data_IF_631461947416
#
_entry.id   IF_631461947416
#
_cell.length_a   1.000
_cell.length_b   1.000
_cell.length_c   1.000
_cell.angle_alpha   90.00
_cell.angle_beta   90.00
_cell.angle_gamma   90.00
#
_symmetry.space_group_name_H-M   'P 1'
#
loop_
_entity.id
_entity.type
_entity.pdbx_description
1 polymer ?
#
# COMPACT_ATOMS: atom_id res chain seq x y z
N UNK A 1 0.67 40.79 23.91
CA UNK A 1 0.53 41.85 25.00
C UNK A 1 -0.78 41.91 25.45
N UNK A 2 -0.39 43.10 26.92
CA UNK A 2 -0.49 42.85 27.78
C UNK A 2 -1.46 43.48 28.56
N UNK A 3 -2.71 43.24 29.73
CA UNK A 3 -3.37 44.33 30.21
C UNK A 3 -4.00 43.39 31.18
N UNK A 4 -3.83 43.54 32.78
CA UNK A 4 -3.72 44.63 33.29
C UNK A 4 -3.35 43.65 35.12
N UNK A 5 -2.54 43.84 35.76
CA UNK A 5 -2.26 43.02 36.95
C UNK A 5 -2.82 43.98 37.99
N UNK A 6 -4.14 44.35 38.23
CA UNK A 6 -4.40 45.16 39.43
C UNK A 6 -5.31 44.93 40.58
N UNK A 7 -4.76 44.57 42.08
CA UNK A 7 -5.81 43.87 42.62
C UNK A 7 -5.74 42.70 43.18
N UNK A 8 -5.43 42.01 43.80
CA UNK A 8 -5.17 42.13 45.47
C UNK A 8 -4.70 41.27 45.83
N UNK A 9 -3.51 42.18 47.08
CA UNK A 9 -3.26 40.47 47.94
C UNK A 9 -4.10 39.60 49.15
N UNK A 10 -3.53 38.30 49.01
CA UNK A 10 -3.87 38.01 50.58
C UNK A 10 -4.97 37.60 51.73
N UNK A 11 -6.03 37.09 51.57
CA UNK A 11 -6.67 35.89 52.78
C UNK A 11 -8.04 35.98 52.29
N UNK A 12 -8.88 35.82 51.28
CA UNK A 12 -10.05 35.88 51.07
C UNK A 12 -10.27 34.26 51.22
N UNK A 13 -10.93 33.61 52.08
CA UNK A 13 -11.81 31.61 51.40
C UNK A 13 -12.16 31.35 50.44
N UNK A 14 -12.65 32.20 49.73
CA UNK A 14 -13.16 31.77 48.28
C UNK A 14 -12.32 31.10 47.22
N UNK A 15 -10.85 31.44 47.06
CA UNK A 15 -9.95 30.82 46.51
C UNK A 15 -9.65 29.45 46.19
N UNK A 16 -9.94 28.60 47.29
CA UNK A 16 -9.53 27.35 47.95
C UNK A 16 -10.69 26.30 47.04
N UNK A 17 -11.56 26.90 46.84
CA UNK A 17 -12.64 25.93 45.87
C UNK A 17 -13.05 26.10 44.71
N UNK A 18 -12.19 27.11 44.02
CA UNK A 18 -11.70 27.17 42.65
C UNK A 18 -10.90 26.50 42.30
N UNK A 19 -9.57 26.44 42.76
CA UNK A 19 -8.50 25.73 42.66
C UNK A 19 -8.45 24.51 42.40
N UNK A 20 -9.25 23.74 43.35
CA UNK A 20 -9.92 22.00 43.30
C UNK A 20 -10.34 22.00 42.46
N UNK A 21 -11.40 23.01 41.99
CA UNK A 21 -12.03 22.27 40.73
C UNK A 21 -11.39 22.48 39.63
N UNK A 22 -10.19 23.06 39.24
CA UNK A 22 -9.41 23.06 38.41
C UNK A 22 -8.10 22.17 38.29
N UNK A 23 -8.19 21.81 39.48
CA UNK A 23 -6.98 20.51 39.46
C UNK A 23 -7.72 19.35 38.79
N UNK A 24 -8.95 19.04 39.00
CA UNK A 24 -9.44 17.67 38.83
C UNK A 24 -10.01 17.71 37.47
N UNK A 25 -9.29 18.46 36.79
CA UNK A 25 -10.12 18.60 35.11
C UNK A 25 -8.66 18.40 34.43
N UNK A 26 -7.56 18.14 34.88
CA UNK A 26 -6.04 18.01 34.62
C UNK A 26 -5.62 16.25 34.21
N UNK A 27 -6.40 15.51 35.22
CA UNK A 27 -6.19 13.96 34.71
C UNK A 27 -7.32 13.42 33.51
N UNK A 28 -9.03 14.54 33.77
CA UNK A 28 -9.26 13.84 31.99
C UNK A 28 -8.74 14.55 31.11
N UNK A 29 -8.02 15.59 30.94
CA UNK A 29 -7.49 15.93 29.86
C UNK A 29 -6.34 14.71 29.20
N UNK A 30 -5.33 14.62 30.66
CA UNK A 30 -3.95 13.50 30.27
C UNK A 30 -4.84 11.54 29.63
N UNK A 31 -5.89 11.40 30.14
CA UNK A 31 -6.58 10.01 29.84
C UNK A 31 -7.53 10.34 28.57
N UNK A 32 -7.59 11.04 27.87
CA UNK A 32 -7.94 11.20 26.87
C UNK A 32 -7.42 11.51 25.27
N UNK A 33 -5.91 11.52 25.96
CA UNK A 33 -4.63 10.96 25.18
C UNK A 33 -4.24 9.57 24.75
N UNK A 34 -4.78 8.48 25.85
CA UNK A 34 -5.04 7.52 25.75
C UNK A 34 -4.99 6.56 24.55
N UNK A 35 -4.83 7.30 23.23
CA UNK A 35 -5.04 6.03 21.71
C UNK A 35 -4.99 4.63 22.46
N UNK A 36 -6.21 4.19 21.86
CA UNK A 36 -6.50 2.77 22.08
C UNK A 36 -5.46 2.27 21.36
N UNK A 37 -4.16 1.10 22.29
CA UNK A 37 -3.38 0.91 21.79
C UNK A 37 -3.61 -0.40 21.31
N UNK A 38 -5.01 -1.19 21.21
CA UNK A 38 -5.85 -2.38 20.44
C UNK A 38 -5.70 -2.42 18.83
N UNK A 39 -4.56 -3.00 18.13
CA UNK A 39 -4.70 -3.27 16.86
C UNK A 39 -5.85 -4.14 16.73
N UNK A 40 -6.82 -3.39 15.83
CA UNK A 40 -8.10 -4.04 14.87
C UNK A 40 -7.61 -5.04 14.31
N UNK A 41 -8.67 -6.36 14.41
CA UNK A 41 -8.61 -8.01 13.91
C UNK A 41 -8.03 -7.79 12.80
N UNK A 42 -8.78 -7.24 11.45
CA UNK A 42 -9.15 -6.96 10.31
C UNK A 42 -9.16 -5.53 10.01
N UNK A 43 -7.72 -4.62 9.22
CA UNK A 43 -7.82 -3.39 8.89
C UNK A 43 -8.69 -2.86 7.65
N UNK A 44 -9.88 -2.03 7.88
CA UNK A 44 -10.06 -1.84 6.02
C UNK A 44 -9.10 -1.33 5.37
N UNK A 45 -8.66 -0.56 6.12
CA UNK A 45 -7.42 0.86 5.18
C UNK A 45 -6.12 -0.28 4.81
N UNK A 46 -5.53 -0.18 3.37
CA UNK A 46 -4.44 -0.78 3.12
C UNK A 46 -3.19 -0.65 3.70
N UNK A 47 -3.04 0.44 4.12
CA UNK A 47 -1.74 0.90 5.32
C UNK A 47 -1.66 -0.19 6.34
N UNK A 48 -3.07 0.44 7.11
CA UNK A 48 -3.12 -0.91 8.13
C UNK A 48 -2.62 -2.26 7.94
N UNK A 49 -3.16 -2.74 7.22
CA UNK A 49 -3.34 -4.15 6.57
C UNK A 49 -2.00 -4.41 5.77
N UNK A 50 -0.69 -3.23 5.47
CA UNK A 50 0.45 -3.77 5.68
C UNK A 50 1.67 -3.49 6.77
N UNK A 51 0.99 -2.64 7.57
CA UNK A 51 2.00 -2.56 9.24
C UNK A 51 1.32 -4.27 9.53
N UNK A 52 0.00 -4.48 9.72
CA UNK A 52 -0.07 -5.64 10.77
C UNK A 52 -0.19 -7.30 10.28
N UNK A 53 -0.19 -7.46 8.89
CA UNK A 53 0.37 -8.61 7.96
C UNK A 53 2.09 -8.50 7.98
N UNK A 54 2.65 -9.73 8.30
CA UNK A 54 4.24 -9.51 7.45
C UNK A 54 4.38 -10.00 6.63
N UNK A 55 4.80 -9.38 5.12
CA UNK A 55 4.33 -9.27 3.94
C UNK A 55 5.32 -10.80 3.80
N UNK A 56 6.66 -10.47 4.32
CA UNK A 56 7.67 -10.88 3.59
C UNK A 56 7.66 -12.80 4.15
N UNK A 57 7.05 -12.73 5.67
CA UNK A 57 6.58 -14.03 6.19
C UNK A 57 5.70 -14.86 4.72
N UNK A 58 4.60 -13.99 4.61
CA UNK A 58 3.81 -14.98 3.61
C UNK A 58 4.48 -15.14 1.84
N UNK A 59 5.54 -14.25 1.97
CA UNK A 59 6.45 -14.81 0.56
C UNK A 59 7.61 -15.55 0.52
N UNK A 60 7.51 -16.51 2.15
CA UNK A 60 8.73 -17.09 1.86
C UNK A 60 8.45 -18.45 2.25
N UNK A 61 6.81 -18.59 2.71
CA UNK A 61 6.14 -19.57 3.14
C UNK A 61 5.39 -20.07 2.17
N UNK A 62 5.04 -19.09 1.45
CA UNK A 62 4.35 -19.97 0.11
C UNK A 62 5.20 -20.46 -1.10
N UNK A 63 5.20 -21.80 -1.51
CA UNK A 63 5.61 -22.34 -2.13
C UNK A 63 5.35 -22.10 -3.99
N UNK A 64 4.23 -21.36 -4.04
CA UNK A 64 3.42 -20.72 -4.85
C UNK A 64 4.81 -19.63 -6.01
N UNK A 65 5.32 -18.71 -5.03
CA UNK A 65 6.68 -17.86 -5.00
C UNK A 65 7.88 -18.51 -5.78
N UNK A 66 8.38 -19.66 -5.66
CA UNK A 66 9.21 -20.29 -5.50
C UNK A 66 8.54 -20.87 -7.41
N UNK A 67 7.70 -21.47 -7.75
CA UNK A 67 7.68 -22.37 -8.92
C UNK A 67 7.24 -20.94 -9.81
N UNK A 68 5.93 -19.36 -9.22
CA UNK A 68 5.75 -18.91 -10.24
C UNK A 68 6.74 -18.33 -11.23
N UNK A 69 7.75 -17.13 -10.57
CA UNK A 69 8.96 -17.30 -11.50
C UNK A 69 9.52 -18.45 -12.90
N UNK A 70 9.52 -19.67 -12.04
CA UNK A 70 10.14 -20.97 -12.97
C UNK A 70 9.12 -20.92 -13.95
N UNK A 71 7.29 -20.86 -14.25
CA UNK A 71 7.01 -20.82 -15.12
C UNK A 71 6.80 -19.74 -16.34
N UNK A 72 7.12 -18.62 -15.92
CA UNK A 72 7.22 -17.36 -16.17
C UNK A 72 8.50 -17.15 -17.32
N UNK A 73 9.98 -17.65 -16.69
CA UNK A 73 10.60 -17.75 -17.02
C UNK A 73 11.01 -18.98 -18.38
N UNK A 74 10.07 -20.10 -18.23
CA UNK A 74 9.95 -21.51 -18.89
C UNK A 74 9.28 -20.72 -20.22
N UNK A 75 7.79 -19.77 -19.77
CA UNK A 75 6.91 -19.52 -21.16
C UNK A 75 7.82 -18.69 -21.87
N UNK A 76 8.50 -17.43 -21.46
CA UNK A 76 9.26 -16.71 -22.37
C UNK A 76 10.15 -17.08 -22.94
N UNK A 77 11.18 -18.03 -22.42
CA UNK A 77 11.92 -18.79 -23.53
C UNK A 77 11.46 -19.42 -24.28
N UNK A 78 10.46 -20.37 -24.48
CA UNK A 78 9.58 -20.84 -25.23
C UNK A 78 9.07 -19.63 -26.31
N UNK A 79 8.58 -18.68 -25.98
CA UNK A 79 8.19 -17.70 -26.51
C UNK A 79 9.18 -16.97 -27.49
N UNK A 80 10.62 -16.70 -26.58
CA UNK A 80 11.82 -16.01 -27.30
C UNK A 80 12.15 -16.77 -28.72
N UNK A 81 12.20 -18.10 -28.28
CA UNK A 81 12.57 -19.14 -29.58
C UNK A 81 12.17 -18.47 -30.63
N UNK A 82 10.03 -18.78 -30.99
CA UNK A 82 9.48 -18.67 -31.70
C UNK A 82 9.21 -17.41 -32.00
N UNK A 83 9.43 -16.62 -31.59
CA UNK A 83 9.97 -14.99 -32.14
C UNK A 83 10.69 -14.54 -32.89
N UNK A 84 12.01 -15.49 -32.50
CA UNK A 84 13.18 -15.75 -33.63
C UNK A 84 12.91 -16.29 -34.87
N UNK A 85 12.23 -17.30 -34.60
CA UNK A 85 12.07 -17.85 -36.05
C UNK A 85 11.45 -17.63 -36.86
N UNK A 86 9.59 -16.64 -36.17
CA UNK A 86 9.05 -16.24 -37.09
C UNK A 86 9.72 -14.87 -38.02
N UNK A 87 10.26 -14.48 -37.74
CA UNK A 87 11.26 -13.33 -38.19
C UNK A 87 12.26 -13.42 -38.36
N UNK A 88 12.80 -14.68 -38.98
CA UNK A 88 13.92 -15.57 -39.84
C UNK A 88 13.41 -14.42 -41.59
N UNK A 89 14.40 -14.18 -41.81
CA UNK A 89 14.19 -13.11 -43.37
C UNK A 89 13.66 -14.57 -44.07
N UNK A 90 13.69 -15.78 -44.14
CA UNK A 90 13.50 -16.60 -44.73
C UNK A 90 11.76 -16.71 -44.80
N UNK A 91 11.47 -16.80 -43.57
CA UNK A 91 10.10 -16.96 -43.31
C UNK A 91 9.49 -16.21 -43.52
N UNK A 92 9.72 -14.84 -43.54
CA UNK A 92 9.14 -13.36 -44.09
C UNK A 92 9.15 -13.29 -45.23
N UNK A 93 9.66 -13.38 -46.18
CA UNK A 93 9.96 -13.88 -47.14
C UNK A 93 8.88 -14.92 -48.15
N UNK A 94 8.91 -16.21 -47.17
CA UNK A 94 7.65 -17.36 -47.77
C UNK A 94 6.19 -16.48 -47.55
N UNK A 95 5.97 -16.11 -46.72
CA UNK A 95 4.80 -15.58 -45.79
C UNK A 95 4.26 -14.22 -46.82
N UNK A 96 5.36 -13.52 -47.36
CA UNK A 96 5.15 -12.59 -48.24
C UNK A 96 4.70 -12.81 -50.21
N UNK A 97 5.24 -13.99 -50.30
CA UNK A 97 5.02 -14.89 -51.19
C UNK A 97 3.48 -15.63 -50.96
N UNK A 98 3.04 -16.36 -49.97
CA UNK A 98 1.88 -16.48 -49.38
C UNK A 98 0.67 -15.77 -49.74
N UNK A 99 0.69 -14.90 -49.13
CA UNK A 99 0.47 -13.20 -49.31
C UNK A 99 0.13 -12.70 -50.82
N UNK A 100 1.18 -12.96 -51.26
CA UNK A 100 0.47 -12.40 -53.05
C UNK A 100 -0.24 -13.57 -53.74
N UNK A 101 -0.04 -14.86 -53.11
CA UNK A 101 -0.95 -15.74 -54.36
C UNK A 101 -2.25 -15.69 -53.69
N UNK A 102 -2.41 -15.44 -52.36
CA UNK A 102 -3.43 -15.35 -51.50
C UNK A 102 -4.56 -14.40 -52.38
N UNK A 103 -3.77 -13.11 -52.61
CA UNK A 103 -4.34 -11.45 -52.98
C UNK A 103 -4.68 -12.25 -54.38
N UNK A 104 -4.10 -12.53 -55.50
CA UNK A 104 -4.14 -13.43 -56.20
C UNK A 104 -5.33 -13.66 -56.70
N UNK A 105 -5.63 -14.83 -56.10
CA UNK A 105 -7.11 -15.74 -55.76
C UNK A 105 -8.27 -14.93 -55.22
N UNK A 106 -8.10 -13.85 -54.38
CA UNK A 106 -9.04 -13.35 -54.08
C UNK A 106 -9.56 -12.25 -55.36
N UNK A 107 -8.83 -12.11 -55.99
CA UNK A 107 -9.00 -11.05 -57.32
C UNK A 107 -9.61 -11.36 -58.40
N UNK A 108 -9.38 -13.10 -58.41
CA UNK A 108 -10.23 -14.02 -59.42
C UNK A 108 -11.62 -14.04 -59.05
#
# INVERSE_FOLDING_TARGET
MPYSLSYMPDNDPLDMFTKRCMLENLWLLTMCLRKSGRHMKFPYTLSAKIAQYPLFFYMKNNWIWMYWPVGCLGSFYVFYKIHRLVNSEANVRSWAEVQRKNAEKEHH
#
